data_IF_721098182928
#
_entry.id   IF_721098182928
#
_cell.length_a   1.000
_cell.length_b   1.000
_cell.length_c   1.000
_cell.angle_alpha   90.00
_cell.angle_beta   90.00
_cell.angle_gamma   90.00
#
_symmetry.space_group_name_H-M   'P 1'
#
loop_
_entity.id
_entity.type
_entity.pdbx_description
1 polymer ?
#
# COMPACT_ATOMS: atom_id res chain seq x y z
N UNK A 1 -10.62 -46.69 8.26
CA UNK A 1 -9.60 -45.48 9.12
C UNK A 1 -9.89 -44.23 7.80
N UNK A 2 -10.66 -43.66 7.85
CA UNK A 2 -11.20 -42.69 8.32
C UNK A 2 -10.74 -41.47 7.03
N UNK A 3 -11.60 -40.79 6.40
CA UNK A 3 -11.73 -39.64 5.43
C UNK A 3 -12.74 -38.60 5.84
N UNK A 4 -12.62 -38.19 6.82
CA UNK A 4 -13.46 -37.42 7.13
C UNK A 4 -13.05 -36.13 7.80
N UNK A 5 -14.13 -35.22 6.88
CA UNK A 5 -13.74 -33.54 7.08
C UNK A 5 -12.26 -33.03 6.38
N UNK A 6 -12.54 -32.42 4.82
CA UNK A 6 -11.94 -31.42 4.27
C UNK A 6 -13.13 -31.27 3.02
N UNK A 7 -14.34 -30.71 3.81
CA UNK A 7 -15.18 -29.98 2.80
C UNK A 7 -14.78 -28.55 3.24
N UNK A 8 -15.55 -27.47 1.93
CA UNK A 8 -15.14 -26.32 2.00
C UNK A 8 -15.63 -25.85 2.76
N UNK A 9 -16.46 -25.70 3.91
CA UNK A 9 -16.63 -25.47 5.19
C UNK A 9 -15.43 -25.51 5.67
N UNK A 10 -15.21 -26.56 5.75
CA UNK A 10 -13.59 -26.87 7.25
C UNK A 10 -12.05 -25.98 6.88
N UNK A 11 -12.51 -24.98 5.52
CA UNK A 11 -11.71 -24.27 5.28
C UNK A 11 -11.96 -22.65 5.49
N UNK A 12 -12.94 -22.71 5.50
CA UNK A 12 -13.25 -21.01 5.84
C UNK A 12 -12.79 -20.71 7.20
N UNK A 13 -12.39 -19.40 7.62
CA UNK A 13 -12.42 -18.86 9.08
C UNK A 13 -13.35 -19.42 9.79
N UNK A 14 -13.42 -19.16 11.21
CA UNK A 14 -14.50 -19.95 11.82
C UNK A 14 -15.50 -18.45 11.89
N UNK A 15 -14.55 -17.31 12.09
CA UNK A 15 -15.81 -15.97 12.03
C UNK A 15 -16.71 -16.03 10.93
N UNK A 16 -16.32 -16.27 9.55
CA UNK A 16 -16.89 -15.76 8.78
C UNK A 16 -18.21 -17.02 8.58
N UNK A 17 -18.18 -18.24 9.00
CA UNK A 17 -19.06 -19.01 9.39
C UNK A 17 -19.95 -18.88 10.33
N UNK A 18 -19.54 -17.94 11.38
CA UNK A 18 -20.09 -17.14 12.40
C UNK A 18 -21.26 -16.58 11.81
N UNK A 19 -20.73 -15.45 11.10
CA UNK A 19 -21.44 -14.46 10.47
C UNK A 19 -22.23 -15.32 9.15
N UNK A 20 -22.25 -15.98 8.89
CA UNK A 20 -23.26 -16.80 7.76
C UNK A 20 -24.58 -17.16 8.75
N UNK A 21 -24.16 -17.74 10.00
CA UNK A 21 -25.20 -17.81 10.95
C UNK A 21 -26.14 -16.43 11.49
N UNK A 22 -25.22 -15.87 11.94
CA UNK A 22 -25.45 -14.62 12.49
C UNK A 22 -26.57 -13.75 11.41
N UNK A 23 -26.51 -13.72 10.02
CA UNK A 23 -26.77 -12.75 8.95
C UNK A 23 -27.98 -14.31 8.84
N UNK A 24 -28.17 -15.34 9.21
CA UNK A 24 -29.13 -16.15 9.04
C UNK A 24 -29.00 -16.42 7.29
N UNK A 25 -27.82 -16.88 6.73
CA UNK A 25 -27.74 -16.85 5.16
C UNK A 25 -27.12 -18.19 5.51
N UNK A 26 -27.84 -19.23 4.93
CA UNK A 26 -27.53 -20.86 4.46
C UNK A 26 -27.38 -20.43 2.94
N UNK A 27 -25.94 -21.05 2.86
CA UNK A 27 -25.83 -21.00 1.96
C UNK A 27 -26.38 -22.94 0.78
N UNK A 28 -26.84 -22.60 -0.13
CA UNK A 28 -28.20 -23.94 -0.89
C UNK A 28 -27.34 -24.89 -1.30
N UNK A 29 -27.14 -26.25 -0.21
CA UNK A 29 -26.73 -27.31 -0.20
C UNK A 29 -26.69 -28.07 0.94
N UNK A 30 -26.78 -29.41 0.50
CA UNK A 30 -26.57 -30.21 1.39
C UNK A 30 -25.39 -30.32 2.28
N UNK A 31 -24.55 -31.03 3.08
CA UNK A 31 -23.19 -30.60 4.02
C UNK A 31 -22.01 -31.10 2.80
N UNK A 32 -22.62 -32.39 1.84
CA UNK A 32 -21.49 -32.98 1.50
C UNK A 32 -21.26 -32.63 -0.26
N UNK A 33 -22.28 -31.67 -0.53
CA UNK A 33 -22.61 -30.96 -1.87
C UNK A 33 -21.95 -29.59 -2.55
N UNK A 34 -21.87 -28.71 -1.20
CA UNK A 34 -21.90 -27.45 -0.81
C UNK A 34 -20.29 -27.18 -1.94
N UNK A 35 -20.67 -26.79 -2.97
CA UNK A 35 -19.51 -26.04 -3.64
C UNK A 35 -18.93 -24.37 -3.06
N UNK A 36 -17.34 -24.74 -3.43
CA UNK A 36 -16.18 -23.67 -3.06
C UNK A 36 -16.94 -22.04 -3.46
N UNK A 37 -17.65 -22.20 -4.83
CA UNK A 37 -18.35 -20.68 -5.43
C UNK A 37 -19.39 -20.56 -4.48
N UNK A 38 -20.62 -21.51 -3.98
CA UNK A 38 -21.91 -21.29 -3.55
C UNK A 38 -21.60 -20.89 -1.90
N UNK A 39 -20.23 -21.15 -1.43
CA UNK A 39 -19.84 -21.18 -0.40
C UNK A 39 -19.06 -19.47 -0.19
N UNK A 40 -18.98 -19.39 -1.32
CA UNK A 40 -17.73 -17.88 -1.54
C UNK A 40 -19.06 -16.86 -1.45
N UNK A 41 -20.02 -17.31 -2.19
CA UNK A 41 -21.47 -16.35 -2.57
C UNK A 41 -22.21 -15.72 -1.25
N UNK A 42 -22.29 -17.11 -0.44
CA UNK A 42 -23.06 -16.83 0.93
C UNK A 42 -22.14 -16.08 1.25
N UNK A 43 -21.19 -16.37 1.61
CA UNK A 43 -20.42 -15.21 2.67
C UNK A 43 -20.01 -13.84 2.33
N UNK A 44 -20.19 -13.85 1.02
CA UNK A 44 -20.06 -12.66 -0.09
C UNK A 44 -21.30 -11.61 0.64
N UNK A 45 -22.36 -12.32 0.41
CA UNK A 45 -23.87 -11.86 0.85
C UNK A 45 -24.16 -11.16 2.66
N UNK A 46 -23.61 -12.30 2.92
CA UNK A 46 -23.30 -11.81 4.52
C UNK A 46 -22.57 -10.96 4.88
N UNK A 47 -21.61 -10.92 4.03
CA UNK A 47 -20.25 -9.77 4.41
C UNK A 47 -21.49 -8.43 4.03
N UNK A 48 -22.27 -8.86 3.19
CA UNK A 48 -22.95 -7.21 1.88
C UNK A 48 -24.12 -6.49 3.30
N UNK A 49 -24.73 -7.91 4.34
CA UNK A 49 -25.77 -7.63 5.24
C UNK A 49 -25.20 -6.90 6.16
N UNK A 50 -23.89 -6.93 6.78
CA UNK A 50 -23.61 -6.83 7.76
C UNK A 50 -23.02 -5.46 8.15
N UNK A 51 -23.13 -4.61 9.34
CA UNK A 51 -22.92 -3.32 9.13
C UNK A 51 -21.24 -2.64 8.82
N UNK A 52 -21.44 -1.45 8.58
CA UNK A 52 -19.90 -1.21 8.06
C UNK A 52 -18.47 -1.73 9.16
N UNK A 53 -19.15 -1.37 10.99
CA UNK A 53 -18.14 -1.57 11.75
C UNK A 53 -17.89 -2.98 11.69
N UNK A 54 -19.19 -4.22 11.75
CA UNK A 54 -18.99 -5.32 11.62
C UNK A 54 -18.13 -5.84 10.66
N UNK A 55 -17.67 -5.36 9.12
CA UNK A 55 -17.22 -5.52 8.16
C UNK A 55 -15.73 -5.66 8.60
N UNK A 56 -15.39 -3.82 9.11
CA UNK A 56 -14.21 -4.13 9.41
C UNK A 56 -13.46 -5.02 10.48
N UNK A 57 -14.60 -5.48 11.14
CA UNK A 57 -14.09 -5.93 12.25
C UNK A 57 -13.82 -7.33 11.78
N UNK A 58 -14.02 -8.12 10.75
CA UNK A 58 -14.31 -9.41 10.15
C UNK A 58 -13.23 -8.90 9.24
N UNK A 59 -12.77 -8.12 8.45
CA UNK A 59 -11.52 -7.76 7.69
C UNK A 59 -10.18 -7.84 9.01
N UNK A 60 -10.48 -7.35 10.01
CA UNK A 60 -9.21 -7.18 10.82
C UNK A 60 -8.96 -8.92 11.49
N UNK A 61 -9.66 -9.67 11.60
CA UNK A 61 -9.21 -10.57 11.93
C UNK A 61 -9.00 -11.83 11.01
N UNK A 62 -9.43 -11.79 9.59
CA UNK A 62 -9.19 -12.37 8.48
C UNK A 62 -7.54 -12.19 8.15
N UNK A 63 -7.50 -10.67 7.89
CA UNK A 63 -6.38 -9.79 7.52
C UNK A 63 -5.27 -9.24 8.51
N UNK A 64 -4.32 -9.04 8.27
CA UNK A 64 -3.06 -8.31 9.17
C UNK A 64 -3.24 -7.14 8.97
N UNK A 65 -3.20 -6.28 9.36
CA UNK A 65 -3.37 -4.44 8.93
C UNK A 65 -1.86 -4.78 7.78
N UNK A 66 -1.21 -5.38 7.72
CA UNK A 66 0.38 -5.78 6.84
C UNK A 66 -0.78 -5.80 5.30
N UNK A 67 -1.71 -6.89 5.11
CA UNK A 67 -2.33 -7.36 4.36
C UNK A 67 -3.51 -6.34 3.26
N UNK A 68 -3.56 -5.67 4.66
CA UNK A 68 -5.30 -4.70 4.42
C UNK A 68 -4.47 -3.54 3.62
N UNK A 69 -3.21 -3.13 4.39
CA UNK A 69 -2.67 -2.14 3.57
C UNK A 69 -1.77 -2.45 2.29
N UNK A 70 -1.32 -3.75 2.17
CA UNK A 70 -0.93 -3.69 0.65
C UNK A 70 -1.89 -3.98 -0.23
N UNK A 71 -3.31 -4.90 -0.07
CA UNK A 71 -4.48 -4.37 -0.78
C UNK A 71 -5.11 -3.01 -1.13
N UNK A 72 -5.03 -2.15 -0.11
CA UNK A 72 -5.15 -0.58 -0.38
C UNK A 72 -4.18 0.14 -1.00
N UNK A 73 -2.99 -0.14 -1.20
CA UNK A 73 -2.15 0.29 -1.82
C UNK A 73 -2.14 0.02 -3.55
N UNK A 74 -2.95 -1.30 -3.83
CA UNK A 74 -3.14 -1.80 -5.10
C UNK A 74 -4.61 -1.33 -5.51
N UNK A 75 -5.06 -0.47 -4.67
CA UNK A 75 -6.40 0.76 -5.14
C UNK A 75 -6.41 1.34 -6.24
N UNK A 76 -7.38 1.44 -7.41
CA UNK A 76 -6.87 2.14 -8.65
C UNK A 76 -6.71 3.30 -8.39
N UNK A 77 -7.72 4.19 -7.15
CA UNK A 77 -7.16 5.62 -7.02
C UNK A 77 -5.50 6.05 -6.29
N UNK A 78 -5.33 4.45 -5.18
CA UNK A 78 -3.95 4.69 -4.95
C UNK A 78 -2.87 4.52 -6.86
N UNK A 79 -3.26 3.77 -6.91
CA UNK A 79 -2.34 3.36 -8.66
C UNK A 79 -2.26 5.27 -9.42
N UNK A 80 -3.53 5.40 -8.97
CA UNK A 80 -3.23 6.89 -10.56
C UNK A 80 -2.37 8.19 -9.17
N UNK A 81 -1.44 8.57 -9.79
CA UNK A 81 -0.39 9.50 -8.97
C UNK A 81 -1.17 11.00 -9.58
N UNK A 82 -1.93 10.95 -10.50
CA UNK A 82 -2.81 12.19 -10.53
C UNK A 82 -3.82 12.45 -9.65
N UNK A 83 -4.36 11.92 -8.50
CA UNK A 83 -4.94 12.09 -7.87
C UNK A 83 -3.89 12.26 -6.16
N UNK A 84 -4.93 12.88 -5.61
CA UNK A 84 -3.85 13.29 -3.97
C UNK A 84 -5.18 12.17 -3.04
N UNK A 85 -4.38 11.15 -2.63
CA UNK A 85 -4.96 10.10 -2.07
C UNK A 85 -4.05 10.00 -0.96
N UNK A 86 -4.74 10.56 0.42
CA UNK A 86 -4.08 9.98 1.90
C UNK A 86 -3.62 8.50 1.91
N UNK A 87 -2.19 8.52 2.38
CA UNK A 87 -2.24 7.33 2.65
C UNK A 87 -2.03 7.00 4.64
N UNK A 88 -2.88 6.14 4.86
CA UNK A 88 -2.78 5.43 6.68
C UNK A 88 -1.52 4.97 6.68
N UNK A 89 -1.20 5.36 8.17
CA UNK A 89 0.13 4.83 8.76
C UNK A 89 0.76 3.30 8.29
N UNK A 90 0.19 2.42 8.44
CA UNK A 90 0.18 0.80 7.62
C UNK A 90 1.01 0.54 6.05
N UNK A 91 -0.05 1.50 5.31
CA UNK A 91 0.28 2.01 4.27
C UNK A 91 1.58 2.50 3.71
N UNK A 92 1.54 3.54 4.90
CA UNK A 92 2.95 4.51 4.35
C UNK A 92 4.45 3.67 4.61
N UNK A 93 4.09 2.81 6.11
CA UNK A 93 5.35 1.63 6.24
C UNK A 93 5.49 0.73 5.41
N UNK A 94 4.71 0.17 4.32
CA UNK A 94 4.41 -0.91 3.38
C UNK A 94 5.12 -0.36 1.93
N UNK A 95 4.74 1.03 1.97
CA UNK A 95 5.30 2.01 0.55
C UNK A 95 6.76 2.43 0.85
N UNK A 96 7.26 2.10 2.00
CA UNK A 96 8.76 2.27 2.32
C UNK A 96 9.16 0.92 2.29
N UNK A 97 8.68 -0.03 2.62
CA UNK A 97 9.17 -1.34 2.42
C UNK A 97 9.28 -2.16 1.18
N UNK A 98 7.98 -1.97 0.14
CA UNK A 98 8.11 -2.46 -1.06
C UNK A 98 8.80 -1.57 -1.98
N UNK A 99 9.14 -0.13 -1.34
CA UNK A 99 10.16 0.77 -2.25
C UNK A 99 11.84 0.05 -2.26
N UNK A 100 11.98 -1.09 -1.25
CA UNK A 100 13.31 -1.30 -1.27
C UNK A 100 13.46 -2.51 -2.42
N UNK A 101 12.24 -3.39 -2.38
CA UNK A 101 12.01 -4.39 -3.53
C UNK A 101 12.42 -4.06 -4.97
N UNK A 102 13.38 -4.82 -5.61
CA UNK A 102 13.34 -4.70 -7.18
C UNK A 102 12.03 -4.60 -8.29
N UNK A 103 12.19 -3.94 -8.95
CA UNK A 103 10.95 -3.99 -10.36
C UNK A 103 11.24 -4.66 -11.03
N UNK A 104 10.76 -5.38 -12.20
CA UNK A 104 10.64 -5.80 -13.02
C UNK A 104 10.94 -5.27 -14.39
N UNK A 105 10.20 -3.96 -13.98
CA UNK A 105 10.67 -2.71 -15.35
C UNK A 105 12.23 -2.37 -14.88
N UNK A 106 13.17 -2.50 -13.56
CA UNK A 106 13.98 -2.13 -14.03
C UNK A 106 15.27 -3.06 -14.89
N UNK A 107 14.67 -4.57 -14.27
CA UNK A 107 15.37 -5.56 -15.72
C UNK A 107 15.57 -4.99 -17.17
N UNK A 108 14.44 -4.75 -17.49
CA UNK A 108 13.71 -3.95 -19.24
C UNK A 108 14.31 -2.96 -19.46
N UNK A 109 14.94 -2.39 -19.19
CA UNK A 109 15.37 -1.34 -19.33
C UNK A 109 16.52 -0.84 -20.11
N UNK A 110 16.88 -0.58 -21.30
CA UNK A 110 18.25 -0.64 -21.85
C UNK A 110 18.68 1.06 -21.78
N UNK A 111 18.98 1.81 -20.69
CA UNK A 111 19.37 2.93 -21.42
C UNK A 111 20.89 3.37 -20.70
N UNK A 112 21.34 4.01 -20.97
CA UNK A 112 22.74 4.61 -20.59
C UNK A 112 23.15 5.55 -20.76
N UNK A 113 22.64 6.52 -20.11
CA UNK A 113 22.67 7.81 -19.99
C UNK A 113 23.65 8.25 -18.69
N UNK A 114 24.21 8.15 -18.28
CA UNK A 114 25.75 7.90 -17.76
C UNK A 114 25.65 6.81 -16.58
N UNK A 115 26.45 7.62 -15.69
CA UNK A 115 27.29 6.26 -14.41
C UNK A 115 25.93 6.90 -13.16
N UNK A 116 25.57 6.17 -12.73
CA UNK A 116 25.22 6.24 -11.44
C UNK A 116 25.38 7.02 -10.22
N UNK A 117 25.65 8.15 -9.68
CA UNK A 117 26.05 8.60 -8.95
C UNK A 117 26.26 8.03 -7.66
N UNK A 118 25.31 6.56 -7.03
CA UNK A 118 25.33 6.02 -6.02
C UNK A 118 26.16 4.64 -6.35
N UNK A 119 25.75 3.87 -6.96
CA UNK A 119 26.96 2.50 -7.14
C UNK A 119 27.45 2.71 -8.28
N UNK A 120 27.96 3.62 -9.31
CA UNK A 120 28.92 3.60 -10.26
C UNK A 120 28.55 2.64 -11.45
N UNK A 121 27.29 2.14 -11.50
CA UNK A 121 26.87 1.15 -12.56
C UNK A 121 26.35 1.88 -13.69
N UNK A 122 25.99 1.45 -14.75
CA UNK A 122 25.11 2.51 -15.77
C UNK A 122 23.78 2.89 -15.20
N UNK A 123 23.47 3.96 -15.29
CA UNK A 123 22.17 4.35 -15.28
C UNK A 123 21.48 4.83 -15.85
N UNK A 124 19.90 4.69 -15.87
CA UNK A 124 18.92 4.51 -16.42
C UNK A 124 17.97 5.45 -16.83
N UNK A 125 18.22 6.27 -15.70
CA UNK A 125 17.73 7.61 -15.66
C UNK A 125 18.56 8.85 -15.46
N UNK A 126 18.24 10.07 -15.60
CA UNK A 126 18.92 11.66 -15.33
C UNK A 126 17.76 11.85 -14.06
N UNK A 127 18.10 12.69 -13.24
CA UNK A 127 16.95 13.39 -12.44
C UNK A 127 17.04 14.37 -13.24
N UNK A 128 15.71 15.05 -13.72
CA UNK A 128 15.06 16.61 -14.28
C UNK A 128 16.49 17.50 -13.62
N UNK A 129 17.03 18.36 -13.84
CA UNK A 129 16.84 19.85 -13.04
C UNK A 129 16.90 20.13 -12.03
N UNK A 130 18.06 20.46 -11.11
CA UNK A 130 19.19 21.38 -11.69
C UNK A 130 20.86 20.66 -11.75
N UNK A 131 20.61 19.29 -11.08
CA UNK A 131 22.12 19.05 -11.49
C UNK A 131 22.53 17.78 -12.45
N UNK A 132 21.27 17.36 -13.22
CA UNK A 132 21.17 16.40 -13.85
C UNK A 132 21.78 14.83 -13.70
N UNK A 133 22.63 14.26 -12.67
CA UNK A 133 22.45 13.56 -12.01
C UNK A 133 22.21 12.01 -12.74
N UNK A 134 23.21 10.85 -13.24
CA UNK A 134 22.53 10.08 -13.39
C UNK A 134 22.32 9.02 -12.45
N UNK A 135 20.84 8.40 -12.66
CA UNK A 135 20.75 7.10 -11.59
C UNK A 135 20.26 6.35 -11.98
N UNK A 136 20.68 4.72 -11.39
CA UNK A 136 20.29 3.64 -11.81
C UNK A 136 18.56 3.30 -10.58
N UNK A 137 17.19 3.06 -11.39
CA UNK A 137 16.67 2.82 -10.73
C UNK A 137 16.43 2.42 -9.46
N UNK A 138 16.92 1.85 -8.97
CA UNK A 138 17.31 0.71 -7.62
C UNK A 138 17.99 1.98 -6.47
N UNK A 139 18.88 2.79 -6.63
CA UNK A 139 19.65 3.50 -6.36
C UNK A 139 18.85 4.73 -5.86
N UNK A 140 17.76 5.07 -7.10
CA UNK A 140 17.41 6.09 -6.91
C UNK A 140 15.82 5.86 -6.11
N UNK A 141 15.23 5.15 -6.33
CA UNK A 141 14.29 4.49 -5.62
C UNK A 141 14.41 4.43 -3.96
N UNK A 142 15.45 3.88 -4.11
CA UNK A 142 16.14 3.90 -1.94
C UNK A 142 16.71 5.50 -1.79
N UNK A 143 16.83 5.97 -2.72
CA UNK A 143 17.45 7.60 -2.24
C UNK A 143 15.47 8.61 -1.86
N UNK A 144 14.92 8.69 -2.55
CA UNK A 144 13.34 8.36 -2.04
C UNK A 144 12.78 8.04 -0.97
N UNK A 145 12.78 6.79 -0.99
CA UNK A 145 12.61 5.98 0.16
C UNK A 145 13.67 6.52 1.55
N UNK A 146 14.61 7.05 1.48
CA UNK A 146 15.42 7.13 2.88
C UNK A 146 15.08 8.73 3.09
N UNK A 147 14.75 9.72 2.20
CA UNK A 147 13.88 11.21 1.85
C UNK A 147 12.50 10.86 2.78
N UNK A 148 11.67 9.96 2.61
CA UNK A 148 10.52 10.01 2.94
C UNK A 148 10.52 9.45 4.34
N UNK A 149 11.51 8.97 5.05
CA UNK A 149 11.22 7.87 6.34
C UNK A 149 11.00 9.13 7.19
N UNK A 150 11.16 10.23 7.11
CA UNK A 150 10.97 11.14 8.53
C UNK A 150 10.96 12.56 7.79
N UNK A 151 10.52 13.38 8.93
CA UNK A 151 10.48 14.86 8.64
C UNK A 151 12.01 15.63 8.77
N UNK A 152 13.05 14.78 9.27
CA UNK A 152 14.52 15.15 9.29
C UNK A 152 15.32 14.63 7.91
N UNK A 153 14.87 14.08 7.43
CA UNK A 153 14.53 13.58 6.30
C UNK A 153 14.54 13.75 5.11
N UNK A 154 13.03 14.45 5.40
CA UNK A 154 12.54 15.12 4.27
C UNK A 154 13.38 16.02 3.71
N UNK A 155 13.31 16.92 2.46
CA UNK A 155 12.83 16.12 1.22
C UNK A 155 14.10 15.12 0.78
N UNK A 156 13.57 14.40 0.26
CA UNK A 156 14.84 13.33 -0.57
C UNK A 156 15.67 14.33 -1.62
N UNK A 157 16.65 13.91 -1.75
CA UNK A 157 18.01 15.37 -2.30
C UNK A 157 19.01 14.78 -3.41
N UNK A 158 19.81 14.74 -3.85
CA UNK A 158 20.51 15.08 -4.54
C UNK A 158 21.29 15.88 -4.73
N UNK A 159 21.67 16.88 -5.48
CA UNK A 159 22.24 18.77 -5.43
C UNK A 159 21.80 19.51 -5.03
N UNK A 160 20.20 19.01 -5.20
CA UNK A 160 18.97 20.03 -4.57
C UNK A 160 17.81 19.21 -4.37
N UNK A 161 16.76 19.50 -3.67
CA UNK A 161 15.93 18.73 -3.46
C UNK A 161 15.40 18.23 -4.30
N UNK A 162 14.49 16.57 -4.44
CA UNK A 162 13.69 16.41 -5.43
C UNK A 162 12.24 16.97 -5.32
N UNK A 163 12.08 17.09 -6.37
CA UNK A 163 10.72 17.74 -7.07
C UNK A 163 9.53 16.75 -7.01
N UNK A 164 8.34 16.49 -6.98
CA UNK A 164 7.22 15.35 -7.48
C UNK A 164 7.81 15.24 -8.83
N UNK A 165 7.96 15.47 -9.89
CA UNK A 165 8.43 14.96 -11.47
C UNK A 165 9.29 13.66 -10.98
N UNK A 166 10.30 13.87 -10.63
CA UNK A 166 11.50 12.95 -9.98
C UNK A 166 11.22 12.21 -9.67
N UNK A 167 10.43 12.24 -8.22
CA UNK A 167 9.61 11.09 -8.01
C UNK A 167 8.62 10.04 -8.56
N UNK A 168 7.81 10.48 -9.78
CA UNK A 168 7.48 9.70 -10.32
C UNK A 168 8.29 8.99 -11.35
N UNK A 169 9.32 9.55 -11.38
CA UNK A 169 10.13 8.68 -12.49
C UNK A 169 10.31 7.04 -12.25
N UNK A 170 10.31 6.80 -10.64
CA UNK A 170 10.69 5.23 -9.96
C UNK A 170 8.75 4.47 -9.94
N UNK A 171 8.15 5.34 -10.90
CA UNK A 171 6.52 4.63 -11.15
C UNK A 171 6.07 3.56 -10.27
N UNK A 172 6.18 4.39 -8.97
CA UNK A 172 5.61 3.79 -7.81
C UNK A 172 4.68 4.78 -7.01
N UNK A 173 3.71 4.82 -7.30
CA UNK A 173 2.25 5.76 -6.85
C UNK A 173 2.37 6.07 -5.30
N UNK A 174 2.36 4.67 -4.71
CA UNK A 174 2.65 5.32 -3.28
C UNK A 174 3.69 6.13 -2.57
N UNK A 175 5.08 6.06 -3.04
CA UNK A 175 6.07 7.01 -2.79
C UNK A 175 5.45 8.31 -3.26
N UNK A 176 4.94 8.79 -4.30
CA UNK A 176 4.00 9.68 -5.00
C UNK A 176 3.06 10.33 -4.45
N UNK A 177 2.09 9.73 -3.32
CA UNK A 177 1.43 10.28 -3.06
C UNK A 177 2.12 10.69 -0.99
N UNK A 178 2.99 9.71 -0.40
CA UNK A 178 3.27 9.77 0.49
C UNK A 178 4.43 11.22 0.17
N UNK A 179 5.19 11.42 -0.77
CA UNK A 179 6.02 12.33 -0.97
C UNK A 179 4.82 13.87 -0.70
N UNK A 180 3.65 14.25 -1.03
CA UNK A 180 2.84 15.39 -1.40
C UNK A 180 2.08 15.13 0.58
N UNK A 181 1.86 14.18 0.76
CA UNK A 181 1.57 13.80 2.55
C UNK A 181 2.60 14.47 3.47
N UNK A 182 4.00 14.23 3.04
CA UNK A 182 4.99 14.94 3.89
C UNK A 182 5.83 16.12 3.52
N UNK A 183 5.30 16.35 2.27
CA UNK A 183 5.25 17.92 1.81
C UNK A 183 4.25 18.82 2.16
N UNK A 184 3.04 18.48 2.65
CA UNK A 184 2.03 18.88 3.06
C UNK A 184 1.87 19.28 4.48
N UNK A 185 2.47 18.15 5.34
CA UNK A 185 2.60 18.19 6.56
C UNK A 185 3.95 19.02 7.38
N UNK A 186 5.28 18.81 6.17
CA UNK A 186 6.15 19.33 6.70
C UNK A 186 6.26 21.16 6.23
N UNK A 187 5.47 21.79 5.57
CA UNK A 187 4.84 22.52 4.63
C UNK A 187 4.25 23.67 6.13
N UNK A 188 3.54 23.15 6.94
CA UNK A 188 2.46 23.58 8.52
C UNK A 188 3.49 23.24 9.68
N UNK A 189 4.33 24.63 10.58
CA UNK A 189 4.66 24.87 11.36
C UNK A 189 4.28 23.53 12.64
N UNK A 190 5.45 22.93 13.52
CA UNK A 190 5.03 22.01 14.24
C UNK A 190 3.98 22.53 15.16
N UNK A 191 3.64 23.44 15.39
CA UNK A 191 2.66 24.05 16.57
C UNK A 191 1.20 24.66 16.07
N UNK A 192 1.27 24.04 14.41
CA UNK A 192 0.26 24.61 14.14
C UNK A 192 -1.20 23.33 13.81
N UNK A 193 0.19 22.23 13.36
CA UNK A 193 0.02 20.86 12.77
C UNK A 193 -1.42 20.04 13.01
N UNK A 194 -2.30 19.85 12.46
CA UNK A 194 -3.28 19.47 12.98
C UNK A 194 -3.72 17.42 12.79
N UNK A 195 -3.25 16.92 13.97
CA UNK A 195 -3.43 15.54 13.60
C UNK A 195 -5.17 14.66 14.26
N UNK A 196 -5.84 13.59 13.33
CA UNK A 196 -6.45 12.83 13.73
C UNK A 196 -6.77 12.38 16.02
N UNK A 197 -7.20 12.88 16.35
CA UNK A 197 -7.15 12.68 17.89
C UNK A 197 -7.31 11.12 18.19
N UNK A 198 -7.85 9.95 17.24
CA UNK A 198 -7.52 8.81 17.63
C UNK A 198 -6.75 8.04 16.97
N UNK A 199 -6.18 7.38 18.50
CA UNK A 199 -4.58 6.91 18.65
C UNK A 199 -4.09 6.09 17.10
N UNK A 200 -5.19 4.93 16.92
CA UNK A 200 -5.41 4.77 15.84
C UNK A 200 -4.95 5.41 14.31
N UNK A 201 -5.26 6.26 14.25
CA UNK A 201 -5.15 7.14 13.01
C UNK A 201 -4.50 7.86 12.75
N UNK A 202 -4.16 8.63 14.05
CA UNK A 202 -3.24 9.75 13.86
C UNK A 202 -2.73 10.38 13.27
N UNK A 203 -3.25 10.81 11.47
CA UNK A 203 -2.86 11.28 10.56
C UNK A 203 -3.06 12.67 10.24
N UNK A 204 -2.86 13.50 9.90
CA UNK A 204 -2.15 15.18 9.47
C UNK A 204 -3.38 15.53 8.69
N UNK A 205 -4.22 16.44 9.32
CA UNK A 205 -4.95 16.96 8.52
C UNK A 205 -4.80 18.12 7.59
N UNK A 206 -4.34 18.18 7.12
CA UNK A 206 -3.97 19.80 6.09
C UNK A 206 -5.29 20.90 6.26
N UNK A 207 -4.71 21.63 6.01
CA UNK A 207 -5.96 22.73 6.58
C UNK A 207 -6.22 23.41 4.96
#
# INVERSE_FOLDING_TARGET
MDDRHNGPLDRVHPYLIELLFHQGVVPDGNGNELSEDVLADAIGLALSLSEVDDQFFFMSRIMTEQEVAVQGLQHPDVQNMDLHIPLTAAERVEVLRQAAEPDAEDERAPRNVGTCIICLEPGQLTVPMPCNCAFCFPCLREAIRVGLRSEQDFPPQCCSPFLEPTIRLVNRPGLVHLFRQLGAEVAVPAADRLYCYRGECATFIPR
#
